data_IF_756188057011
#
_entry.id   IF_756188057011
#
_cell.length_a   1.000
_cell.length_b   1.000
_cell.length_c   1.000
_cell.angle_alpha   90.00
_cell.angle_beta   90.00
_cell.angle_gamma   90.00
#
_symmetry.space_group_name_H-M   'P 1'
#
loop_
_entity.id
_entity.type
_entity.pdbx_description
1 polymer ?
#
# COMPACT_ATOMS: atom_id res chain seq x y z
N UNK A 1 6.48 21.24 1.77
CA UNK A 1 7.17 19.94 1.86
C UNK A 1 6.50 19.06 0.73
N UNK A 2 5.66 18.11 0.58
CA UNK A 2 4.91 17.71 -0.90
C UNK A 2 5.09 18.30 -2.36
N UNK A 3 4.91 19.51 -2.17
CA UNK A 3 4.70 20.10 -3.38
C UNK A 3 6.36 19.76 -4.08
N UNK A 4 7.34 20.44 -3.13
CA UNK A 4 8.48 20.67 -3.63
C UNK A 4 9.44 19.58 -3.92
N UNK A 5 8.76 18.21 -3.42
CA UNK A 5 9.21 16.89 -3.52
C UNK A 5 8.41 16.37 -4.48
N UNK A 6 7.33 16.48 -4.85
CA UNK A 6 6.65 16.40 -6.33
C UNK A 6 7.14 16.83 -7.37
N UNK A 7 7.54 18.28 -7.36
CA UNK A 7 8.75 18.91 -8.65
C UNK A 7 10.06 18.85 -8.83
N UNK A 8 11.09 18.23 -7.42
CA UNK A 8 11.91 17.29 -7.62
C UNK A 8 11.90 15.94 -8.52
N UNK A 9 10.88 15.37 -8.15
CA UNK A 9 10.73 14.08 -8.97
C UNK A 9 10.52 14.43 -10.76
N UNK A 10 8.99 15.39 -10.72
CA UNK A 10 8.86 16.01 -12.28
C UNK A 10 10.01 15.93 -12.99
N UNK A 11 11.21 17.02 -12.67
CA UNK A 11 12.37 17.51 -13.30
C UNK A 11 13.50 16.67 -13.52
N UNK A 12 13.26 14.86 -12.98
CA UNK A 12 13.97 14.19 -13.23
C UNK A 12 13.45 12.92 -14.18
N UNK A 13 12.02 13.01 -14.03
CA UNK A 13 10.91 12.29 -15.39
C UNK A 13 11.13 13.10 -16.50
N UNK A 14 10.77 14.61 -16.63
CA UNK A 14 11.36 15.14 -17.81
C UNK A 14 12.44 14.53 -18.36
N UNK A 15 13.27 15.05 -17.59
CA UNK A 15 14.80 14.09 -18.13
C UNK A 15 15.18 12.71 -18.85
N UNK A 16 14.59 11.73 -18.08
CA UNK A 16 14.50 10.35 -18.23
C UNK A 16 13.44 10.23 -19.67
N UNK A 17 12.37 10.86 -20.04
CA UNK A 17 11.36 10.95 -21.32
C UNK A 17 12.24 12.03 -22.02
N UNK A 18 12.87 13.03 -21.80
CA UNK A 18 13.38 13.41 -22.95
C UNK A 18 14.79 12.81 -23.73
N UNK A 19 15.31 11.43 -22.96
CA UNK A 19 16.01 10.75 -23.61
C UNK A 19 15.86 9.95 -24.66
N UNK A 20 14.08 9.97 -24.57
CA UNK A 20 13.24 8.32 -25.14
C UNK A 20 13.06 7.53 -24.03
N UNK A 21 12.96 7.45 -22.62
CA UNK A 21 12.66 6.46 -21.42
C UNK A 21 11.11 6.76 -21.77
N UNK A 22 10.17 5.88 -21.72
CA UNK A 22 9.04 5.42 -21.19
C UNK A 22 8.79 5.18 -19.74
N UNK A 23 8.20 6.76 -19.31
CA UNK A 23 8.02 6.75 -18.11
C UNK A 23 6.56 7.75 -17.76
N UNK A 24 5.50 6.77 -16.89
CA UNK A 24 4.56 7.46 -16.11
C UNK A 24 4.35 7.95 -14.49
N UNK A 25 3.49 8.38 -14.35
CA UNK A 25 3.56 8.90 -12.88
C UNK A 25 2.41 9.08 -12.48
N UNK A 26 1.82 8.41 -11.35
CA UNK A 26 0.58 8.22 -10.97
C UNK A 26 0.74 8.63 -9.11
N UNK A 27 -0.11 9.16 -8.53
CA UNK A 27 -0.17 10.15 -7.02
C UNK A 27 -1.01 9.15 -6.79
N UNK A 28 -1.16 8.46 -5.94
CA UNK A 28 -2.03 7.75 -4.90
C UNK A 28 -2.72 8.84 -3.98
N UNK A 29 -3.00 9.76 -4.19
CA UNK A 29 -4.03 10.66 -3.10
C UNK A 29 -5.54 10.38 -2.94
N UNK A 30 -6.03 8.78 -3.79
CA UNK A 30 -6.74 8.18 -3.18
C UNK A 30 -7.04 7.40 -2.57
N UNK A 31 -5.56 7.07 -1.24
CA UNK A 31 -5.60 6.29 -0.84
C UNK A 31 -4.63 6.59 0.87
N UNK A 32 -5.04 6.44 1.72
CA UNK A 32 -4.86 6.38 2.94
C UNK A 32 -3.39 5.38 3.56
N UNK A 33 -2.55 5.91 4.10
CA UNK A 33 -1.12 4.84 4.63
C UNK A 33 -1.70 4.79 5.95
N UNK A 34 -1.90 3.91 6.43
CA UNK A 34 -1.95 3.13 8.26
C UNK A 34 -0.71 2.48 8.14
N UNK A 35 -0.01 2.63 9.33
CA UNK A 35 1.19 2.26 9.92
C UNK A 35 0.76 1.26 10.82
N UNK A 36 0.46 -0.30 11.43
CA UNK A 36 0.35 -1.09 12.36
C UNK A 36 1.37 -1.39 12.69
N UNK A 37 2.16 -0.95 14.02
CA UNK A 37 3.59 -1.85 14.36
C UNK A 37 3.77 -1.68 15.92
N UNK A 38 4.57 -3.04 16.13
CA UNK A 38 4.52 -3.40 17.46
C UNK A 38 5.04 -4.87 17.38
N UNK A 39 5.34 -5.58 18.47
CA UNK A 39 5.31 -6.75 18.73
C UNK A 39 4.19 -8.12 18.53
N UNK A 40 3.21 -7.10 18.59
CA UNK A 40 1.87 -8.23 18.51
C UNK A 40 1.24 -7.74 17.50
N UNK A 41 1.68 -6.90 16.58
CA UNK A 41 1.07 -6.36 15.10
C UNK A 41 0.38 -7.07 14.33
N UNK A 42 0.84 -8.17 14.06
CA UNK A 42 0.73 -9.28 13.04
C UNK A 42 -0.39 -10.05 13.78
N UNK A 43 -0.16 -10.35 14.36
CA UNK A 43 -0.83 -11.01 15.97
C UNK A 43 -2.53 -10.39 15.85
N UNK A 44 -2.57 -9.13 15.76
CA UNK A 44 -4.22 -8.37 15.76
C UNK A 44 -4.32 -8.46 14.66
N UNK A 45 -3.89 -8.35 13.25
CA UNK A 45 -3.75 -7.99 11.85
C UNK A 45 -4.32 -9.42 11.43
N UNK A 46 -3.94 -10.43 12.24
CA UNK A 46 -4.14 -12.14 12.08
C UNK A 46 -5.79 -11.95 11.79
N UNK A 47 -6.55 -11.52 12.76
CA UNK A 47 -7.74 -11.78 12.89
C UNK A 47 -8.98 -11.09 11.36
N UNK A 48 -8.27 -9.98 11.01
CA UNK A 48 -8.71 -9.50 9.82
C UNK A 48 -8.43 -9.90 8.38
N UNK A 49 -7.24 -11.00 8.76
CA UNK A 49 -7.05 -11.27 6.99
C UNK A 49 -7.26 -12.59 6.99
N UNK A 50 -8.80 -12.77 6.85
CA UNK A 50 -9.32 -14.79 6.97
C UNK A 50 -8.79 -14.88 5.81
N UNK A 51 -7.68 -15.84 5.58
CA UNK A 51 -7.49 -16.73 4.06
C UNK A 51 -5.92 -16.35 3.99
N UNK A 52 -5.31 -15.81 4.43
CA UNK A 52 -3.93 -15.42 4.69
C UNK A 52 -2.97 -15.61 5.87
N UNK A 53 -2.15 -15.85 5.21
CA UNK A 53 -1.25 -16.00 7.10
C UNK A 53 -0.17 -15.21 7.27
N UNK A 54 -0.10 -14.35 7.74
CA UNK A 54 0.90 -13.42 7.68
C UNK A 54 2.03 -13.59 8.36
N UNK A 55 2.26 -14.80 8.90
CA UNK A 55 4.14 -15.24 9.64
C UNK A 55 4.48 -15.88 8.34
N UNK A 56 4.17 -16.02 7.26
CA UNK A 56 4.46 -16.16 5.90
C UNK A 56 4.99 -15.22 5.06
N UNK A 57 4.83 -13.81 5.74
CA UNK A 57 5.44 -12.31 5.29
C UNK A 57 6.27 -11.61 6.13
N UNK A 58 7.28 -12.24 4.67
CA UNK A 58 9.01 -11.83 5.20
C UNK A 58 8.89 -9.84 5.17
N UNK A 59 9.96 -9.75 6.33
CA UNK A 59 10.23 -7.98 5.78
C UNK A 59 10.48 -8.21 4.54
N UNK A 60 10.08 -6.79 3.76
CA UNK A 60 10.49 -6.50 2.44
C UNK A 60 9.28 -6.93 1.33
N UNK A 61 8.34 -8.06 2.10
CA UNK A 61 7.38 -8.49 1.01
C UNK A 61 5.90 -7.41 0.83
N UNK A 62 5.67 -7.46 -0.12
CA UNK A 62 4.43 -6.86 -0.55
C UNK A 62 3.28 -7.89 -0.97
N UNK A 63 2.04 -7.70 -0.66
CA UNK A 63 1.26 -8.57 -0.90
C UNK A 63 -0.53 -7.97 -0.42
N UNK A 64 -1.16 -7.66 -1.70
CA UNK A 64 -2.58 -7.67 -1.24
C UNK A 64 -3.27 -8.54 -0.91
N UNK A 65 -3.77 -8.12 0.46
CA UNK A 65 -4.97 -8.64 1.37
C UNK A 65 -6.02 -8.28 1.04
N UNK A 66 -7.20 -9.12 1.55
CA UNK A 66 -8.50 -8.97 2.19
C UNK A 66 -8.03 -8.77 3.28
N UNK A 67 -8.59 -7.50 4.04
CA UNK A 67 -8.73 -7.04 5.32
C UNK A 67 -10.08 -6.63 5.34
N UNK A 68 -10.78 -7.23 6.43
CA UNK A 68 -12.56 -6.73 6.95
C UNK A 68 -13.06 -6.45 5.54
N UNK A 69 -12.90 -7.68 4.39
CA UNK A 69 -14.05 -7.45 3.47
C UNK A 69 -13.43 -6.21 2.05
N UNK A 70 -12.44 -5.83 2.81
CA UNK A 70 -11.96 -4.67 1.69
C UNK A 70 -10.39 -5.30 1.39
N UNK A 71 -10.14 -5.06 -0.11
CA UNK A 71 -8.45 -5.46 -0.59
C UNK A 71 -7.39 -4.33 0.11
N UNK A 72 -6.58 -4.41 0.48
CA UNK A 72 -5.77 -3.53 0.89
C UNK A 72 -4.40 -3.83 0.53
N UNK A 73 -3.00 -3.43 -0.15
CA UNK A 73 -2.20 -3.53 0.04
C UNK A 73 -1.06 -3.47 1.05
N UNK A 74 -0.68 -4.47 1.42
CA UNK A 74 -0.03 -4.50 2.45
C UNK A 74 1.45 -4.94 2.42
N UNK A 75 2.75 -4.03 2.93
CA UNK A 75 3.46 -4.01 2.97
C UNK A 75 4.24 -4.68 4.31
N UNK A 76 5.53 -5.63 4.71
CA UNK A 76 5.77 -5.74 5.74
C UNK A 76 7.39 -5.21 5.68
N UNK A 77 7.09 -4.03 7.16
CA UNK A 77 9.14 -3.11 6.90
C UNK A 77 9.70 -3.28 8.10
N UNK A 78 10.64 -3.03 8.05
CA UNK A 78 11.42 -2.96 9.24
C UNK A 78 10.82 -1.34 9.92
N UNK A 79 10.42 -1.13 10.56
CA UNK A 79 9.37 -0.64 11.58
C UNK A 79 10.38 1.07 11.30
N UNK A 80 10.24 2.18 12.04
CA UNK A 80 11.01 2.98 12.20
C UNK A 80 12.16 2.99 13.82
N UNK A 81 11.85 2.18 14.68
CA UNK A 81 12.25 1.17 15.93
C UNK A 81 12.97 0.29 15.69
N UNK A 82 13.25 -0.79 14.54
CA UNK A 82 12.99 -1.92 14.75
C UNK A 82 11.98 -2.93 15.01
N UNK A 83 11.07 -2.36 14.84
CA UNK A 83 10.00 -3.28 14.87
C UNK A 83 9.15 -3.74 13.88
N UNK A 84 8.68 -4.87 14.00
CA UNK A 84 7.83 -5.05 12.29
C UNK A 84 7.17 -4.57 12.19
N UNK A 85 6.53 -3.85 10.92
CA UNK A 85 5.19 -2.84 10.69
C UNK A 85 4.84 -3.08 9.71
N UNK A 86 3.33 -3.16 9.59
CA UNK A 86 2.59 -3.37 7.79
C UNK A 86 1.92 -2.09 7.97
N UNK A 87 2.21 -1.69 6.47
CA UNK A 87 1.42 -0.69 6.14
C UNK A 87 0.71 -0.76 5.33
N UNK A 88 -0.82 -0.32 5.33
CA UNK A 88 -1.82 -0.39 4.30
C UNK A 88 -2.69 0.61 3.47
N UNK A 89 -2.17 0.96 2.10
CA UNK A 89 -3.10 1.82 1.41
C UNK A 89 -4.52 1.39 1.64
N UNK A 90 -5.42 2.33 2.11
CA UNK A 90 -6.77 2.00 1.92
C UNK A 90 -7.39 2.62 0.97
N UNK A 91 -8.40 1.40 0.41
CA UNK A 91 -9.02 2.02 -1.32
C UNK A 91 -10.23 2.58 -0.73
N UNK A 92 -10.64 3.39 -0.42
CA UNK A 92 -11.70 4.48 -0.49
C UNK A 92 -12.72 3.91 -2.00
N UNK A 93 -13.31 2.85 -1.87
CA UNK A 93 -14.33 2.51 -2.88
C UNK A 93 -15.06 0.90 -2.66
N UNK A 94 -15.91 0.57 -1.95
CA UNK A 94 -17.24 -0.34 -2.26
C UNK A 94 -18.21 0.59 -2.74
N UNK A 95 -17.88 0.43 -4.20
CA UNK A 95 -19.55 0.83 -4.75
C UNK A 95 -20.16 -0.62 -4.72
N UNK A 96 -21.25 -0.83 -4.19
CA UNK A 96 -22.17 -2.11 -4.52
C UNK A 96 -22.04 -2.10 -5.88
N UNK A 97 -21.52 -2.95 -6.75
CA UNK A 97 -22.22 -3.59 -7.69
C UNK A 97 -23.30 -4.50 -7.70
N UNK A 98 -24.57 -4.21 -7.30
CA UNK A 98 -25.50 -5.32 -6.87
C UNK A 98 -25.64 -5.62 -8.73
N UNK A 99 -25.52 -6.64 -8.98
CA UNK A 99 -25.47 -7.37 -10.40
C UNK A 99 -27.16 -7.72 -10.48
N UNK A 100 -28.27 -6.86 -10.85
CA UNK A 100 -29.45 -7.23 -11.32
C UNK A 100 -29.27 -8.44 -12.58
N UNK A 101 -30.17 -9.74 -12.58
CA UNK A 101 -30.05 -10.37 -13.39
C UNK A 101 -30.72 -10.08 -14.76
N UNK A 102 -30.68 -10.92 -16.00
CA UNK A 102 -31.26 -10.65 -17.23
C UNK A 102 -31.57 -9.61 -17.78
#
# INVERSE_FOLDING_TARGET
MRDKDLAHIEEHMKAYASKGGDVSWQIHDDRSLLALQGPVAATVLQHLTKGEDLSKMYCGNFKVLDINGGSHASSQEPGTRGKTGLKFPYLRNMQSTLRKPF
#
